data_IF_711326236629
#
_entry.id   IF_711326236629
#
_cell.length_a   1.000
_cell.length_b   1.000
_cell.length_c   1.000
_cell.angle_alpha   90.00
_cell.angle_beta   90.00
_cell.angle_gamma   90.00
#
_symmetry.space_group_name_H-M   'P 1'
#
loop_
_entity.id
_entity.type
_entity.pdbx_description
1 polymer ?
#
# COMPACT_ATOMS: atom_id res chain seq x y z
N UNK A 1 13.84 13.88 -6.86
CA UNK A 1 13.42 14.00 -5.04
C UNK A 1 12.63 13.16 -5.54
N UNK A 2 12.52 12.94 -4.00
CA UNK A 2 11.04 12.04 -3.93
C UNK A 2 9.61 12.57 -3.60
N UNK A 3 8.67 11.96 -4.58
CA UNK A 3 7.36 12.73 -4.65
C UNK A 3 6.82 12.92 -3.22
N UNK A 4 5.83 13.90 -2.99
CA UNK A 4 5.02 14.42 -1.64
C UNK A 4 4.16 12.86 -1.89
N UNK A 5 3.62 11.95 -2.46
CA UNK A 5 3.06 10.75 -1.84
C UNK A 5 3.69 10.04 -1.17
N UNK A 6 4.83 9.93 -1.73
CA UNK A 6 6.00 8.92 -0.83
C UNK A 6 6.02 9.34 0.52
N UNK A 7 6.35 10.82 0.46
CA UNK A 7 6.96 11.18 2.11
C UNK A 7 5.83 10.99 3.02
N UNK A 8 4.20 11.58 2.52
CA UNK A 8 3.41 10.75 3.11
C UNK A 8 2.77 9.60 3.36
N UNK A 9 3.22 8.39 2.51
CA UNK A 9 3.51 7.43 3.00
C UNK A 9 4.62 7.01 3.61
N UNK A 10 5.47 7.52 4.00
CA UNK A 10 6.55 7.00 4.81
C UNK A 10 5.79 7.40 6.64
N UNK A 11 5.37 8.29 6.39
CA UNK A 11 4.60 8.96 7.50
C UNK A 11 3.21 8.10 8.12
N UNK A 12 2.56 7.91 6.77
CA UNK A 12 1.39 7.09 7.28
C UNK A 12 1.54 5.50 7.85
N UNK A 13 2.63 4.63 7.12
CA UNK A 13 2.91 3.52 7.57
C UNK A 13 3.29 3.54 9.24
N UNK A 14 3.82 4.82 9.58
CA UNK A 14 4.26 4.77 10.99
C UNK A 14 3.53 4.16 11.88
N UNK A 15 1.91 4.07 11.84
CA UNK A 15 1.07 3.55 12.89
C UNK A 15 0.99 2.26 12.52
N UNK A 16 1.20 1.39 11.09
CA UNK A 16 1.38 -0.06 11.44
C UNK A 16 3.08 -0.69 12.18
N UNK A 17 3.68 0.11 12.16
CA UNK A 17 4.74 0.15 12.98
C UNK A 17 4.72 0.42 14.31
N UNK A 18 3.70 1.57 14.93
CA UNK A 18 3.25 1.66 16.33
C UNK A 18 2.41 1.16 17.04
N UNK A 19 1.60 -0.02 16.18
CA UNK A 19 0.55 -1.12 16.28
C UNK A 19 1.38 -1.89 17.16
N UNK A 20 2.59 -2.37 16.23
CA UNK A 20 3.54 -3.41 16.40
C UNK A 20 4.26 -3.30 18.14
N UNK A 21 5.02 -1.72 17.80
CA UNK A 21 5.64 -1.66 19.17
C UNK A 21 4.72 -1.63 20.70
N UNK A 22 3.11 -1.44 20.28
CA UNK A 22 2.25 -1.59 21.34
C UNK A 22 2.06 -3.26 21.70
N UNK A 23 2.01 -4.11 20.45
CA UNK A 23 2.29 -5.42 20.51
C UNK A 23 3.26 -5.64 21.69
N UNK A 24 4.26 -5.05 20.89
CA UNK A 24 5.39 -5.74 21.96
C UNK A 24 5.81 -4.92 23.52
N UNK A 25 5.23 -3.95 23.93
CA UNK A 25 5.22 -3.56 25.07
C UNK A 25 4.01 -4.11 26.17
N UNK A 26 2.71 -4.67 25.35
CA UNK A 26 1.69 -4.96 26.16
C UNK A 26 1.83 -6.87 26.40
N UNK A 27 2.54 -7.56 25.56
CA UNK A 27 3.57 -8.80 25.48
C UNK A 27 4.04 -9.40 27.17
N UNK A 28 3.25 -8.93 27.85
CA UNK A 28 3.75 -9.57 29.07
C UNK A 28 3.30 -10.94 29.16
N UNK A 29 3.55 -11.69 30.70
CA UNK A 29 3.12 -13.34 30.63
C UNK A 29 2.41 -13.28 31.99
N UNK A 30 0.67 -13.63 32.11
CA UNK A 30 0.43 -14.26 30.57
C UNK A 30 0.04 -12.69 29.55
N UNK A 31 -0.40 -12.97 28.59
CA UNK A 31 -0.77 -11.84 27.18
C UNK A 31 -1.89 -11.82 27.67
N UNK A 32 -2.29 -10.38 27.31
CA UNK A 32 -3.70 -9.98 27.65
C UNK A 32 -4.73 -10.43 26.25
N UNK A 33 -5.87 -11.05 26.31
CA UNK A 33 -6.50 -12.42 25.33
C UNK A 33 -6.75 -11.95 24.05
N UNK A 34 -6.68 -10.40 23.98
CA UNK A 34 -7.03 -9.33 22.76
C UNK A 34 -5.46 -9.31 22.17
N UNK A 35 -4.40 -9.22 22.23
CA UNK A 35 -3.16 -8.93 22.01
C UNK A 35 -2.89 -8.97 20.36
N UNK A 36 -3.59 -10.15 20.16
CA UNK A 36 -3.32 -10.39 18.72
C UNK A 36 -3.87 -9.42 17.84
N UNK A 37 -5.10 -8.74 17.78
CA UNK A 37 -5.57 -7.82 17.19
C UNK A 37 -4.48 -6.64 16.81
N UNK A 38 -3.78 -6.13 17.46
CA UNK A 38 -2.49 -5.52 17.31
C UNK A 38 -1.63 -5.65 15.69
N UNK A 39 -1.55 -7.05 15.75
CA UNK A 39 -0.69 -7.61 14.74
C UNK A 39 -1.35 -7.42 13.44
N UNK A 40 -3.43 -7.81 13.22
CA UNK A 40 -4.15 -8.10 12.62
C UNK A 40 -4.63 -6.32 11.74
N UNK A 41 -4.49 -5.86 13.01
CA UNK A 41 -4.83 -4.06 12.91
C UNK A 41 -3.52 -3.38 11.78
N UNK A 42 -2.06 -3.93 12.43
CA UNK A 42 -1.17 -3.42 11.74
C UNK A 42 -1.34 -3.62 10.25
N UNK A 43 -1.72 -4.92 10.08
CA UNK A 43 -1.63 -5.14 8.30
C UNK A 43 -2.58 -4.49 7.87
N UNK A 44 -3.90 -4.09 8.47
CA UNK A 44 -5.04 -3.69 7.48
C UNK A 44 -4.38 -1.96 7.59
N UNK A 45 -4.22 -1.35 8.84
CA UNK A 45 -3.08 -0.26 8.76
C UNK A 45 -1.91 0.48 7.15
N UNK A 46 -1.12 -0.95 6.94
CA UNK A 46 -0.58 -0.77 6.32
C UNK A 46 -0.92 -0.71 5.00
N UNK A 47 -1.99 -1.33 4.87
CA UNK A 47 -2.30 -1.97 3.23
C UNK A 47 -3.26 -0.61 3.34
N UNK A 48 -4.09 -0.11 3.91
CA UNK A 48 -4.64 1.54 3.84
C UNK A 48 -3.31 2.33 3.30
N UNK A 49 -2.18 2.55 4.43
CA UNK A 49 -1.68 3.57 3.71
C UNK A 49 -0.73 3.61 2.31
N UNK A 50 -1.02 2.04 1.98
CA UNK A 50 -0.44 1.76 0.44
C UNK A 50 -0.89 2.24 -0.60
N UNK A 51 -2.77 1.91 -0.21
CA UNK A 51 -3.35 2.36 -0.93
C UNK A 51 -3.78 3.85 -1.06
N UNK A 52 -3.91 4.69 -0.18
CA UNK A 52 -3.38 6.36 -0.46
C UNK A 52 -2.13 6.69 -0.96
N UNK A 53 -1.23 6.12 -1.28
CA UNK A 53 0.04 6.19 -1.35
C UNK A 53 -0.05 6.02 -3.29
N UNK A 54 -0.67 5.11 -3.32
CA UNK A 54 -0.70 4.97 -5.17
C UNK A 54 -1.98 6.09 -5.38
N UNK A 55 -2.77 6.29 -4.98
CA UNK A 55 -3.94 7.01 -5.34
C UNK A 55 -3.35 8.66 -5.28
N UNK A 56 -2.79 9.07 -4.21
CA UNK A 56 -1.81 10.25 -4.67
C UNK A 56 -0.61 10.34 -5.15
N UNK A 57 0.32 9.47 -5.50
CA UNK A 57 0.93 9.12 -6.59
C UNK A 57 0.42 9.58 -7.91
N UNK A 58 -0.47 8.55 -8.06
CA UNK A 58 -1.24 9.04 -9.22
C UNK A 58 -1.81 10.36 -9.29
N UNK A 59 -2.23 11.11 -8.29
CA UNK A 59 -2.88 12.68 -8.45
C UNK A 59 -1.70 13.38 -8.66
N UNK A 60 -0.53 13.31 -7.93
CA UNK A 60 0.70 14.22 -7.98
C UNK A 60 1.39 13.82 -9.70
N UNK A 61 1.52 12.49 -10.43
CA UNK A 61 1.66 12.69 -11.75
C UNK A 61 0.80 13.37 -12.86
N UNK A 62 -0.35 13.30 -12.50
CA UNK A 62 -1.27 13.91 -13.35
C UNK A 62 -1.43 15.19 -13.01
N UNK A 63 -1.28 15.77 -12.20
CA UNK A 63 -1.01 17.18 -11.80
C UNK A 63 0.62 17.45 -12.63
N UNK A 64 1.34 16.86 -12.42
CA UNK A 64 2.37 17.00 -13.17
C UNK A 64 2.67 17.37 -14.58
N UNK A 65 2.14 16.01 -15.15
CA UNK A 65 1.72 16.50 -16.68
C UNK A 65 1.15 17.12 -17.24
N UNK A 66 0.25 17.37 -16.65
CA UNK A 66 -0.61 18.80 -16.63
C UNK A 66 -0.39 20.29 -16.48
N UNK A 67 0.70 20.08 -15.75
CA UNK A 67 1.06 21.73 -15.62
C UNK A 67 1.97 22.05 -16.56
N UNK A 68 2.87 21.18 -17.54
CA UNK A 68 3.31 21.65 -18.59
C UNK A 68 2.81 21.42 -19.97
N UNK A 69 1.58 21.83 -19.68
CA UNK A 69 0.95 22.25 -21.05
C UNK A 69 0.69 23.32 -20.55
N UNK A 70 0.75 24.53 -21.41
CA UNK A 70 0.22 25.97 -22.05
C UNK A 70 -1.20 26.38 -21.48
N UNK A 71 -1.75 25.99 -20.14
CA UNK A 71 -3.33 26.06 -20.21
C UNK A 71 -3.93 25.05 -19.63
N UNK A 72 -4.44 25.88 -18.62
CA UNK A 72 -5.55 24.77 -17.83
C UNK A 72 -6.71 24.96 -18.44
N UNK A 73 -6.68 23.83 -19.96
CA UNK A 73 -7.76 23.49 -20.55
C UNK A 73 -8.82 23.06 -20.38
N UNK A 74 -9.79 22.73 -20.88
CA UNK A 74 -11.22 21.74 -20.61
C UNK A 74 -10.72 20.18 -20.82
N UNK A 75 -9.67 19.92 -21.10
CA UNK A 75 -9.21 18.34 -21.51
C UNK A 75 -8.50 18.30 -20.33
N UNK A 76 -7.36 19.38 -19.44
CA UNK A 76 -7.14 18.61 -18.09
C UNK A 76 -7.86 19.02 -17.27
N UNK A 77 -8.92 19.91 -17.18
CA UNK A 77 -9.83 19.86 -16.27
C UNK A 77 -10.64 18.33 -16.28
N UNK A 78 -11.11 17.82 -17.37
CA UNK A 78 -11.48 16.62 -17.84
C UNK A 78 -10.68 15.28 -17.46
N UNK A 79 -9.44 15.26 -17.68
CA UNK A 79 -8.37 14.28 -17.28
C UNK A 79 -9.03 14.06 -15.30
N UNK A 80 -8.17 15.25 -14.89
CA UNK A 80 -8.34 15.16 -13.19
C UNK A 80 -9.54 14.94 -12.48
N UNK A 81 -10.42 15.62 -12.72
CA UNK A 81 -12.30 14.75 -13.27
C UNK A 81 -12.11 13.21 -13.21
N UNK A 82 -11.79 12.79 -13.93
CA UNK A 82 -11.94 11.49 -14.67
C UNK A 82 -11.39 10.45 -13.51
N UNK A 83 -9.91 10.76 -13.36
CA UNK A 83 -8.71 10.18 -12.41
C UNK A 83 -9.74 10.50 -10.97
N UNK A 84 -10.02 11.40 -10.18
CA UNK A 84 -10.98 11.76 -9.66
C UNK A 84 -12.08 10.55 -9.50
N UNK A 85 -12.87 10.52 -10.78
CA UNK A 85 -14.00 9.36 -10.54
C UNK A 85 -13.34 7.89 -10.44
N UNK A 86 -12.27 7.54 -11.34
CA UNK A 86 -12.14 6.34 -11.17
C UNK A 86 -11.21 5.96 -9.64
N UNK A 87 -10.87 6.51 -9.06
CA UNK A 87 -10.08 6.71 -7.53
C UNK A 87 -10.94 6.32 -6.57
N UNK A 88 -12.58 6.75 -6.53
CA UNK A 88 -13.47 6.88 -6.06
C UNK A 88 -14.04 4.90 -5.81
N UNK A 89 -13.65 4.22 -6.79
CA UNK A 89 -13.56 2.78 -7.06
C UNK A 89 -12.40 1.88 -6.96
N UNK A 90 -10.90 2.42 -6.62
CA UNK A 90 -10.13 1.80 -6.23
C UNK A 90 -9.83 1.66 -4.93
N UNK A 91 -10.02 0.41 -4.40
CA UNK A 91 -10.21 -0.44 -3.08
C UNK A 91 -9.37 -1.50 -3.35
N UNK A 92 -7.85 -1.25 -2.11
CA UNK A 92 -7.41 -2.22 -1.99
C UNK A 92 -6.78 -1.90 -2.87
N UNK A 93 -5.07 -2.11 -2.65
CA UNK A 93 -3.68 -2.01 -3.85
C UNK A 93 -3.59 -3.23 -4.42
N UNK A 94 -4.27 -4.34 -4.49
CA UNK A 94 -4.12 -5.43 -5.73
C UNK A 94 -2.97 -4.82 -6.78
N UNK A 95 -2.44 -5.49 -7.54
CA UNK A 95 -1.85 -5.63 -8.96
C UNK A 95 -3.01 -5.45 -10.15
N UNK A 96 -4.13 -6.21 -9.89
CA UNK A 96 -5.14 -6.62 -10.93
C UNK A 96 -6.16 -4.66 -10.76
N UNK A 97 -5.64 -3.96 -10.28
CA UNK A 97 -6.35 -2.58 -9.59
C UNK A 97 -5.17 -1.89 -10.21
N UNK A 98 -4.06 -1.46 -9.03
CA UNK A 98 -2.96 -0.59 -9.81
C UNK A 98 -2.19 -0.87 -11.10
N UNK A 99 -2.46 -2.11 -12.14
CA UNK A 99 -1.62 -1.97 -13.17
C UNK A 99 -2.30 -0.97 -14.14
N UNK A 100 -4.02 -1.87 -14.32
CA UNK A 100 -4.92 -1.11 -15.13
C UNK A 100 -4.68 0.59 -14.92
N UNK A 101 -5.32 1.15 -13.58
CA UNK A 101 -5.51 2.79 -13.61
C UNK A 101 -4.41 3.38 -14.17
N UNK A 102 -2.84 2.67 -13.35
CA UNK A 102 -1.67 3.39 -13.69
C UNK A 102 -1.00 3.23 -15.76
N UNK A 103 -1.58 2.29 -16.17
CA UNK A 103 -1.83 2.24 -17.79
C UNK A 103 -2.64 3.07 -18.63
N UNK A 104 -3.66 3.27 -17.95
CA UNK A 104 -4.96 4.36 -18.06
C UNK A 104 -4.41 5.66 -17.96
N UNK A 105 -3.86 6.02 -17.25
CA UNK A 105 -3.69 7.63 -16.95
C UNK A 105 -2.42 7.97 -17.35
N UNK A 106 -1.23 7.23 -17.37
CA UNK A 106 0.32 7.46 -17.53
C UNK A 106 0.79 6.76 -18.44
N UNK A 107 0.28 5.70 -19.48
CA UNK A 107 0.02 5.00 -20.31
C UNK A 107 1.62 3.46 -20.50
N UNK A 108 1.77 3.29 -18.98
CA UNK A 108 2.61 2.57 -19.25
C UNK A 108 2.02 1.59 -17.86
N UNK A 109 2.84 0.16 -17.62
CA UNK A 109 2.95 -0.69 -16.57
C UNK A 109 3.70 -0.25 -14.90
N UNK A 110 2.87 -0.09 -14.21
CA UNK A 110 3.84 0.59 -13.04
C UNK A 110 4.73 -0.30 -12.17
N UNK A 111 3.70 -1.88 -12.54
CA UNK A 111 4.48 -2.47 -11.37
C UNK A 111 5.42 -3.18 -12.54
N UNK A 112 6.23 -3.12 -13.57
CA UNK A 112 7.32 -3.25 -14.02
C UNK A 112 8.65 -2.78 -13.43
N UNK A 113 8.53 -1.42 -12.53
CA UNK A 113 9.04 -0.63 -11.55
C UNK A 113 9.68 -1.44 -10.14
N UNK A 114 8.63 -2.71 -10.18
CA UNK A 114 9.06 -3.49 -8.57
C UNK A 114 9.91 -4.01 -8.62
N UNK A 115 11.30 -3.20 -8.73
CA UNK A 115 12.69 -4.05 -8.68
C UNK A 115 13.50 -3.88 -7.46
N UNK A 116 13.59 -4.63 -6.49
CA UNK A 116 14.93 -4.20 -5.55
C UNK A 116 15.86 -5.44 -5.15
N UNK A 117 16.62 -5.56 -4.46
CA UNK A 117 17.89 -6.85 -3.76
C UNK A 117 16.94 -7.84 -3.81
N UNK A 118 16.99 -8.37 -4.59
CA UNK A 118 16.20 -10.39 -4.61
C UNK A 118 14.92 -10.42 -4.93
N UNK A 119 14.00 -9.16 -5.54
CA UNK A 119 12.80 -9.11 -5.84
C UNK A 119 12.69 -8.24 -7.27
N UNK A 120 12.46 -9.29 -7.63
CA UNK A 120 11.55 -8.94 -9.13
C UNK A 120 10.25 -8.64 -9.36
N UNK A 121 10.06 -7.95 -10.65
CA UNK A 121 8.02 -7.15 -10.69
C UNK A 121 7.20 -8.61 -10.16
N UNK A 122 7.46 -9.94 -10.92
CA UNK A 122 6.97 -11.19 -10.85
C UNK A 122 6.63 -11.06 -9.21
N UNK A 123 7.62 -11.65 -8.62
CA UNK A 123 7.81 -11.83 -6.92
C UNK A 123 7.17 -10.71 -5.89
N UNK A 124 7.29 -9.38 -6.34
CA UNK A 124 6.55 -7.93 -6.08
C UNK A 124 5.05 -8.61 -6.27
N UNK A 125 4.65 -8.42 -7.32
CA UNK A 125 3.17 -8.66 -7.35
C UNK A 125 2.34 -9.72 -6.98
N UNK A 126 3.24 -10.42 -6.97
CA UNK A 126 2.44 -12.21 -5.87
C UNK A 126 2.57 -11.70 -4.84
N UNK A 127 3.52 -10.96 -3.91
CA UNK A 127 4.05 -10.71 -2.47
C UNK A 127 2.37 -10.14 -2.15
N UNK A 128 2.10 -8.79 -2.87
CA UNK A 128 1.63 -7.36 -2.92
C UNK A 128 0.00 -8.57 -3.28
N UNK A 129 -0.42 -9.52 -4.23
CA UNK A 129 -1.49 -9.57 -4.33
C UNK A 129 -1.84 -10.94 -2.61
N UNK A 130 -0.88 -11.49 -2.42
CA UNK A 130 -1.03 -12.03 -1.12
C UNK A 130 -1.56 -11.44 0.20
N UNK A 131 -0.61 -10.72 0.45
CA UNK A 131 -1.24 -9.31 1.53
C UNK A 131 -2.63 -9.06 1.30
N UNK A 132 -2.43 -8.50 0.18
CA UNK A 132 -4.26 -8.04 -0.04
C UNK A 132 -5.15 -9.32 0.57
N UNK A 133 -5.06 -10.24 -0.07
CA UNK A 133 -5.72 -11.48 0.67
C UNK A 133 -5.67 -11.87 1.86
N UNK A 134 -4.79 -12.07 2.25
CA UNK A 134 -4.45 -11.77 3.76
C UNK A 134 -5.28 -10.50 4.73
N UNK A 135 -5.22 -9.70 4.29
CA UNK A 135 -5.77 -8.39 5.01
C UNK A 135 -7.60 -9.15 4.36
N UNK A 136 -8.02 -9.47 4.04
CA UNK A 136 -9.28 -9.86 3.32
C UNK A 136 -9.77 -11.00 4.56
N UNK A 137 -9.13 -11.86 4.71
CA UNK A 137 -8.96 -13.05 5.16
C UNK A 137 -9.19 -12.84 7.10
N UNK A 138 -8.68 -11.61 7.08
CA UNK A 138 -8.34 -11.21 8.64
C UNK A 138 -9.83 -10.51 8.64
N UNK A 139 -10.00 -9.38 7.78
CA UNK A 139 -10.94 -8.49 8.70
C UNK A 139 -12.61 -9.48 8.27
N UNK A 140 -12.45 -10.28 7.46
CA UNK A 140 -13.96 -11.07 6.97
C UNK A 140 -13.92 -12.04 7.48
N UNK A 141 -12.84 -12.89 7.98
CA UNK A 141 -12.87 -14.49 8.41
C UNK A 141 -11.99 -14.74 9.88
N UNK A 142 -11.05 -13.86 10.70
CA UNK A 142 -10.48 -13.64 11.25
C UNK A 142 -11.37 -14.13 12.81
N UNK A 143 -11.91 -15.14 13.26
CA UNK A 143 -12.18 -15.56 14.38
C UNK A 143 -12.03 -15.31 15.78
N UNK A 144 -12.52 -14.65 16.89
CA UNK A 144 -12.34 -14.44 17.97
C UNK A 144 -11.28 -15.62 19.15
N UNK A 145 -10.39 -15.53 19.48
CA UNK A 145 -9.76 -16.45 20.43
C UNK A 145 -10.88 -16.58 21.46
N UNK A 146 -11.43 -18.07 21.02
CA UNK A 146 -12.49 -18.96 22.37
C UNK A 146 -11.21 -19.47 23.05
N UNK A 147 -11.97 -18.83 24.10
CA UNK A 147 -10.93 -19.57 25.73
C UNK A 147 -10.67 -20.86 25.69
N UNK A 148 -9.81 -21.34 26.24
CA UNK A 148 -8.86 -22.54 25.77
C UNK A 148 -9.02 -23.44 24.36
N UNK A 149 -9.18 -22.76 23.41
CA UNK A 149 -8.17 -23.47 22.00
C UNK A 149 -7.41 -22.18 21.35
N UNK A 150 -6.06 -22.86 21.46
CA UNK A 150 -5.08 -22.65 20.45
C UNK A 150 -5.51 -21.84 19.39
N UNK A 151 -5.45 -20.70 18.57
CA UNK A 151 -5.93 -20.55 17.49
C UNK A 151 -4.31 -19.71 16.75
N UNK A 152 -4.20 -20.70 16.00
CA UNK A 152 -3.20 -20.26 15.44
C UNK A 152 -3.00 -18.38 14.76
N UNK A 153 -1.72 -17.83 14.99
CA UNK A 153 -1.64 -16.74 14.87
C UNK A 153 -1.92 -16.09 13.30
N UNK A 154 -2.59 -15.29 13.23
CA UNK A 154 -3.21 -14.71 11.67
C UNK A 154 -1.64 -13.78 11.29
N UNK A 155 -1.07 -13.29 12.09
CA UNK A 155 0.19 -12.59 11.21
C UNK A 155 1.12 -12.90 12.53
N UNK A 156 2.34 -13.49 12.48
CA UNK A 156 3.47 -13.39 13.36
C UNK A 156 3.95 -11.79 13.07
N UNK A 157 4.71 -11.40 14.41
CA UNK A 157 5.33 -10.48 14.61
C UNK A 157 6.37 -10.31 13.82
N UNK A 158 7.50 -11.21 13.50
CA UNK A 158 8.34 -10.89 12.27
C UNK A 158 8.23 -11.33 10.99
N UNK A 159 6.73 -11.86 10.66
CA UNK A 159 5.68 -11.35 9.36
C UNK A 159 5.46 -10.06 9.16
N UNK A 160 4.70 -9.67 10.11
CA UNK A 160 4.83 -7.98 10.09
C UNK A 160 5.61 -7.02 10.01
N UNK A 161 6.92 -7.05 10.45
CA UNK A 161 8.01 -6.48 10.55
C UNK A 161 8.50 -6.85 8.56
N UNK A 162 8.42 -8.13 8.43
CA UNK A 162 8.44 -8.37 6.72
C UNK A 162 7.59 -7.37 5.84
N UNK A 163 6.41 -7.73 6.53
CA UNK A 163 5.49 -6.70 5.55
C UNK A 163 5.55 -5.63 5.50
N UNK A 164 6.17 -4.51 6.21
CA UNK A 164 6.27 -2.85 6.57
C UNK A 164 7.12 -3.02 6.06
N UNK A 165 8.45 -3.86 6.08
CA UNK A 165 9.40 -3.19 5.21
C UNK A 165 9.12 -3.58 3.45
N UNK A 166 8.61 -4.68 3.12
CA UNK A 166 8.04 -4.78 1.86
C UNK A 166 7.29 -3.52 1.16
N UNK A 167 6.46 -3.16 2.00
CA UNK A 167 5.79 -2.11 1.13
C UNK A 167 6.36 -1.10 1.34
N UNK A 168 7.18 -0.48 2.37
CA UNK A 168 8.44 0.28 1.72
C UNK A 168 9.34 0.28 0.89
N UNK A 169 9.88 -0.73 0.62
CA UNK A 169 10.79 -1.25 -0.86
C UNK A 169 9.92 -0.97 -2.01
N UNK A 170 8.46 -1.58 -1.96
CA UNK A 170 7.14 -1.11 -3.12
C UNK A 170 7.04 -0.06 -3.32
N UNK A 171 6.73 0.90 -2.00
CA UNK A 171 6.40 2.14 -2.63
C UNK A 171 7.68 3.04 -3.06
N UNK A 172 8.89 2.81 -2.26
CA UNK A 172 9.90 3.42 -3.06
C UNK A 172 10.49 3.45 -4.48
N UNK A 173 10.25 1.81 -5.27
CA UNK A 173 10.67 1.42 -6.12
C UNK A 173 9.73 2.24 -6.98
N UNK A 174 8.27 1.99 -7.01
CA UNK A 174 6.98 2.50 -7.84
C UNK A 174 6.83 3.84 -8.07
N UNK A 175 7.71 4.75 -6.92
CA UNK A 175 8.03 6.55 -6.80
C UNK A 175 9.09 6.79 -7.96
N UNK A 176 10.44 5.62 -7.96
CA UNK A 176 11.62 6.14 -8.52
C UNK A 176 10.96 5.62 -9.85
N UNK A 177 10.07 4.72 -10.31
CA UNK A 177 10.08 4.18 -11.76
C UNK A 177 8.69 5.13 -11.93
N UNK A 178 7.90 5.91 -11.49
CA UNK A 178 7.11 6.56 -11.72
C UNK A 178 8.25 8.23 -12.34
N UNK A 179 8.35 8.66 -11.57
CA UNK A 179 9.33 9.86 -11.36
C UNK A 179 9.74 10.02 -13.48
N UNK A 180 10.45 8.68 -13.04
CA UNK A 180 11.72 8.53 -14.47
C UNK A 180 10.93 8.31 -15.45
N UNK A 181 9.30 7.91 -15.06
CA UNK A 181 8.61 7.51 -16.59
C UNK A 181 8.21 9.32 -17.40
N UNK A 182 7.98 9.45 -16.01
CA UNK A 182 7.44 10.89 -16.46
C UNK A 182 8.54 12.37 -16.53
N UNK A 183 9.30 12.23 -16.42
CA UNK A 183 10.58 13.16 -16.61
C UNK A 183 10.98 12.92 -18.36
N UNK A 184 11.03 11.81 -18.69
CA UNK A 184 11.49 11.34 -19.75
C UNK A 184 10.47 11.21 -21.17
#
# INVERSE_FOLDING_TARGET
MASQALQAFDHAIQDAGDLLNHFDALNVHPPPPEIEVLKRASLVMALAALEAYFEDLLTESIDHVCSDSKGDGRLTEFFRASLKSDLKFFHAPSTQRVKPIFKKYLGFDVTEGWTWNHCDPKKARAELNRLVKKRGDIAHRSARPVPGQPVPHAVTKDEMRRHIHFFKELAKATDSYVLEKIAT
#
